data_IF_518260178050
#
_entry.id   IF_518260178050
#
_cell.length_a   1.000
_cell.length_b   1.000
_cell.length_c   1.000
_cell.angle_alpha   90.00
_cell.angle_beta   90.00
_cell.angle_gamma   90.00
#
_symmetry.space_group_name_H-M   'P 1'
#
loop_
_entity.id
_entity.type
_entity.pdbx_description
1 polymer ?
#
# COMPACT_ATOMS: atom_id res chain seq x y z
N UNK A 1 23.82 -10.23 -15.00
CA UNK A 1 22.50 -10.12 -14.20
C UNK A 1 21.37 -9.24 -15.19
N UNK A 2 19.89 -9.82 -15.25
CA UNK A 2 19.26 -8.94 -16.23
C UNK A 2 18.92 -7.63 -14.94
N UNK A 3 18.37 -6.53 -16.05
CA UNK A 3 17.87 -5.19 -15.55
C UNK A 3 16.10 -5.49 -14.51
N UNK A 4 16.39 -5.17 -13.78
CA UNK A 4 14.83 -5.39 -12.68
C UNK A 4 13.83 -4.88 -13.86
N UNK A 5 12.53 -5.22 -13.52
CA UNK A 5 11.55 -4.38 -14.52
C UNK A 5 11.00 -3.94 -13.47
N UNK A 6 10.52 -2.69 -14.39
CA UNK A 6 10.35 -1.27 -13.63
C UNK A 6 8.68 -1.65 -13.52
N UNK A 7 8.41 -1.80 -12.61
CA UNK A 7 6.79 -1.32 -12.39
C UNK A 7 6.32 -0.01 -12.10
N UNK A 8 5.15 0.57 -12.20
CA UNK A 8 4.76 1.51 -11.87
C UNK A 8 3.26 1.65 -10.96
N UNK A 9 2.79 1.46 -10.26
CA UNK A 9 1.51 1.72 -9.39
C UNK A 9 1.05 3.11 -9.60
N UNK A 10 -0.59 2.94 -9.91
CA UNK A 10 -0.99 4.35 -9.79
C UNK A 10 -1.95 3.83 -8.65
N UNK A 11 -2.37 4.52 -7.47
CA UNK A 11 -3.50 4.52 -6.44
C UNK A 11 -2.86 3.66 -5.17
N UNK A 12 -2.37 4.31 -3.99
CA UNK A 12 -2.61 3.46 -2.52
C UNK A 12 -3.30 3.08 -1.84
N UNK A 13 -4.32 2.53 -2.23
CA UNK A 13 -5.23 1.73 -2.18
C UNK A 13 -5.50 0.38 -1.68
N UNK A 14 -5.41 -0.42 -0.62
CA UNK A 14 -5.92 -1.87 -0.76
C UNK A 14 -5.46 -2.64 -1.60
N UNK A 15 -6.18 -2.42 -2.72
CA UNK A 15 -5.59 -2.89 -4.15
C UNK A 15 -4.29 -2.79 -4.96
N UNK A 16 -3.72 -1.41 -4.61
CA UNK A 16 -2.59 -0.75 -5.27
C UNK A 16 -1.08 -1.42 -4.13
N UNK A 17 -1.61 -1.19 -2.80
CA UNK A 17 -0.71 -2.11 -1.47
C UNK A 17 -0.54 -3.46 -1.70
N UNK A 18 -1.61 -4.30 -2.40
CA UNK A 18 -1.73 -6.12 -2.59
C UNK A 18 -0.95 -6.39 -3.95
N UNK A 19 -1.36 -5.35 -5.16
CA UNK A 19 -0.49 -5.36 -5.95
C UNK A 19 1.33 -5.55 -6.08
N UNK A 20 1.50 -4.41 -5.23
CA UNK A 20 2.57 -3.70 -4.75
C UNK A 20 3.47 -5.15 -4.04
N UNK A 21 2.41 -5.97 -2.99
CA UNK A 21 2.97 -6.67 -2.31
C UNK A 21 3.47 -8.32 -2.98
N UNK A 22 2.38 -8.11 -3.54
CA UNK A 22 2.56 -9.68 -4.32
C UNK A 22 3.64 -9.66 -5.50
N UNK A 23 3.92 -8.36 -6.46
CA UNK A 23 5.01 -8.55 -7.08
C UNK A 23 6.19 -8.58 -6.62
N UNK A 24 6.73 -8.01 -5.45
CA UNK A 24 7.57 -7.63 -4.34
C UNK A 24 8.21 -9.74 -3.79
N UNK A 25 6.62 -9.83 -3.94
CA UNK A 25 6.98 -11.81 -2.54
C UNK A 25 6.82 -12.48 -3.68
N UNK A 26 6.73 -12.44 -4.61
CA UNK A 26 6.14 -14.13 -5.59
C UNK A 26 6.31 -13.48 -7.10
N UNK A 27 7.45 -12.40 -7.56
CA UNK A 27 8.21 -12.47 -8.72
C UNK A 27 9.51 -13.23 -8.69
N UNK A 28 9.53 -13.96 -9.57
CA UNK A 28 10.49 -15.11 -10.23
C UNK A 28 11.61 -14.22 -10.72
N UNK A 29 11.24 -12.87 -11.58
CA UNK A 29 12.00 -12.63 -11.63
C UNK A 29 12.58 -10.87 -10.93
N UNK A 30 13.67 -10.08 -10.82
CA UNK A 30 13.82 -9.15 -10.42
C UNK A 30 12.57 -8.05 -10.89
N UNK A 31 12.22 -6.90 -9.68
CA UNK A 31 10.85 -6.27 -10.01
C UNK A 31 11.52 -5.06 -8.80
N UNK A 32 11.25 -3.82 -9.83
CA UNK A 32 11.49 -2.68 -9.33
C UNK A 32 9.88 -2.02 -9.22
N UNK A 33 9.30 -1.69 -7.97
CA UNK A 33 8.37 -1.53 -8.10
C UNK A 33 8.02 0.22 -7.35
N UNK A 34 7.55 1.14 -8.18
CA UNK A 34 7.03 2.06 -7.86
C UNK A 34 5.92 2.68 -7.08
N UNK A 35 4.98 2.75 -6.20
CA UNK A 35 3.93 3.32 -6.04
C UNK A 35 4.00 4.54 -5.90
N UNK A 36 2.65 5.22 -5.96
CA UNK A 36 2.27 6.74 -6.24
C UNK A 36 0.67 6.31 -5.83
N UNK A 37 0.67 7.76 -4.62
CA UNK A 37 -0.51 7.75 -4.16
C UNK A 37 -0.41 9.35 -4.43
N UNK A 38 -2.22 10.01 -4.75
CA UNK A 38 -2.34 11.03 -4.39
C UNK A 38 -2.53 11.69 -3.49
N UNK A 39 -3.21 11.60 -1.93
CA UNK A 39 -2.97 11.58 -0.90
C UNK A 39 -1.85 11.56 0.07
N UNK A 40 -1.75 12.23 0.92
CA UNK A 40 -0.46 12.21 1.87
C UNK A 40 -0.71 10.82 2.58
N UNK A 41 -1.39 10.12 2.52
CA UNK A 41 -1.62 8.36 3.21
C UNK A 41 -2.02 7.76 2.48
N UNK A 42 -1.36 6.19 3.08
CA UNK A 42 -2.06 5.30 2.17
C UNK A 42 -3.07 4.63 3.06
N UNK A 43 -3.91 3.42 1.93
CA UNK A 43 -5.00 2.59 2.56
C UNK A 43 -6.06 2.96 1.62
N UNK A 44 -6.22 4.16 0.93
CA UNK A 44 -7.86 4.30 0.02
C UNK A 44 -8.44 4.67 0.88
N UNK A 45 -10.07 3.95 0.17
CA UNK A 45 -10.78 3.68 1.19
C UNK A 45 -10.80 2.76 2.85
N UNK A 46 -9.79 2.32 2.77
CA UNK A 46 -9.84 2.22 4.45
C UNK A 46 -9.29 2.43 4.96
N UNK A 47 -9.71 3.48 6.29
CA UNK A 47 -9.79 4.57 7.19
C UNK A 47 -10.25 4.07 8.37
N UNK A 48 -9.19 4.36 9.50
CA UNK A 48 -10.26 4.21 11.00
C UNK A 48 -9.81 5.01 11.68
N UNK A 49 -10.62 5.36 12.28
CA UNK A 49 -10.90 6.56 13.57
C UNK A 49 -10.80 6.18 14.73
N UNK A 50 -9.53 6.62 15.30
CA UNK A 50 -9.13 6.33 16.82
C UNK A 50 -10.04 7.33 17.26
N UNK A 51 -10.69 6.91 18.65
CA UNK A 51 -11.89 7.51 19.32
C UNK A 51 -11.39 7.53 20.87
N UNK A 52 -10.88 8.41 21.79
CA UNK A 52 -10.67 8.22 22.57
C UNK A 52 -12.07 8.51 23.48
N UNK A 53 -12.72 7.09 24.09
CA UNK A 53 -13.40 7.03 24.70
C UNK A 53 -13.47 7.54 26.34
N UNK A 54 -14.15 8.82 26.48
CA UNK A 54 -14.43 8.85 28.14
C UNK A 54 -14.43 7.71 28.88
N UNK A 55 -13.37 7.42 29.58
CA UNK A 55 -13.52 6.53 30.80
C UNK A 55 -14.90 6.05 31.33
N UNK A 56 -15.65 7.00 30.75
CA UNK A 56 -17.25 6.24 31.47
C UNK A 56 -17.39 6.40 33.30
N UNK A 57 -17.57 7.86 33.34
CA UNK A 57 -18.88 7.93 34.36
C UNK A 57 -20.26 6.52 33.93
N UNK A 58 -19.85 5.64 34.10
CA UNK A 58 -21.20 4.21 34.57
C UNK A 58 -20.20 2.89 34.91
#
# INVERSE_FOLDING_TARGET
MQKPKQIVIVGGGITGLSAAWYLTTHSTESVKVTLIEAEPRLGGKVITRVVDLDDGQR
#
